data_IF_137442451234
#
_entry.id   IF_137442451234
#
_cell.length_a   1.000
_cell.length_b   1.000
_cell.length_c   1.000
_cell.angle_alpha   90.00
_cell.angle_beta   90.00
_cell.angle_gamma   90.00
#
_symmetry.space_group_name_H-M   'P 1'
#
loop_
_entity.id
_entity.type
_entity.pdbx_description
1 polymer ?
#
# COMPACT_ATOMS: atom_id res chain seq x y z
N UNK A 1 9.89 18.77 -6.32
CA UNK A 1 8.68 18.69 -6.11
C UNK A 1 8.33 17.16 -5.74
N UNK A 2 8.05 17.23 -3.93
CA UNK A 2 8.12 16.24 -3.64
C UNK A 2 6.80 15.26 -4.40
N UNK A 3 7.61 14.21 -4.70
CA UNK A 3 6.22 13.06 -5.72
C UNK A 3 4.92 12.41 -4.55
N UNK A 4 3.72 13.29 -3.93
CA UNK A 4 2.79 12.78 -3.19
C UNK A 4 2.07 11.63 -3.89
N UNK A 5 2.53 10.24 -3.18
CA UNK A 5 1.41 9.49 -3.21
C UNK A 5 0.04 9.55 -2.98
N UNK A 6 -0.62 9.34 -3.63
CA UNK A 6 -2.38 9.50 -3.43
C UNK A 6 -3.03 8.07 -3.34
N UNK A 7 -3.72 7.73 -2.05
CA UNK A 7 -4.33 6.62 -1.84
C UNK A 7 -5.81 6.16 -1.72
N UNK A 8 -6.76 5.98 -1.92
CA UNK A 8 -8.43 6.22 -2.37
C UNK A 8 -8.87 4.89 -1.03
N UNK A 9 -9.63 5.55 -0.25
CA UNK A 9 -10.06 5.00 0.98
C UNK A 9 -11.47 4.99 0.61
N UNK A 10 -12.11 4.20 0.44
CA UNK A 10 -13.45 3.99 -0.47
C UNK A 10 -14.35 3.21 0.91
N UNK A 11 -15.46 4.06 0.75
CA UNK A 11 -16.69 3.34 2.42
C UNK A 11 -17.86 2.66 1.30
N UNK A 12 -17.64 1.05 1.57
CA UNK A 12 -18.38 0.16 0.86
C UNK A 12 -19.62 -0.23 1.88
N UNK A 13 -19.41 0.08 3.34
CA UNK A 13 -20.40 -0.25 4.30
C UNK A 13 -21.74 0.67 4.24
N UNK A 14 -22.70 0.26 5.28
CA UNK A 14 -23.92 0.37 5.43
C UNK A 14 -23.94 1.80 6.36
N UNK A 15 -22.74 2.36 6.65
CA UNK A 15 -22.06 3.23 7.78
C UNK A 15 -21.99 4.08 7.55
N UNK A 16 -21.89 5.42 7.65
CA UNK A 16 -20.63 6.96 7.84
C UNK A 16 -19.43 6.42 8.00
N UNK A 17 -18.30 6.55 7.93
CA UNK A 17 -17.10 6.20 8.90
C UNK A 17 -16.37 7.44 8.97
N UNK A 18 -16.42 7.75 10.45
CA UNK A 18 -15.14 8.85 10.82
C UNK A 18 -13.71 8.40 10.56
N UNK A 19 -12.82 8.91 9.84
CA UNK A 19 -11.57 8.77 9.53
C UNK A 19 -11.11 9.80 10.54
N UNK A 20 -9.93 9.32 11.26
CA UNK A 20 -9.35 9.85 12.42
C UNK A 20 -7.06 9.43 12.00
N UNK A 21 -6.38 10.02 12.26
CA UNK A 21 -5.37 10.26 12.28
C UNK A 21 -4.59 10.77 13.49
N UNK A 22 -3.26 9.70 13.96
CA UNK A 22 -2.94 9.49 15.38
C UNK A 22 -1.82 8.74 15.31
N UNK A 23 -1.37 8.95 16.41
CA UNK A 23 -0.32 7.50 17.37
C UNK A 23 -0.77 7.50 18.71
N UNK A 24 -0.78 5.95 18.92
CA UNK A 24 -1.41 5.22 20.30
C UNK A 24 -2.52 5.88 20.46
N UNK A 25 -2.71 6.90 21.33
CA UNK A 25 -4.15 7.65 21.97
C UNK A 25 -3.99 9.03 21.75
N UNK A 26 -3.29 9.80 20.84
CA UNK A 26 -3.66 10.94 20.38
C UNK A 26 -4.38 10.83 18.62
N UNK A 27 -5.53 11.02 18.73
CA UNK A 27 -5.90 11.42 17.06
C UNK A 27 -6.78 12.15 17.47
N UNK A 28 -6.36 13.13 16.13
CA UNK A 28 -7.07 14.06 15.10
C UNK A 28 -8.29 13.23 14.18
N UNK A 29 -9.46 13.84 14.17
CA UNK A 29 -10.38 13.90 13.11
C UNK A 29 -10.16 14.37 11.75
N UNK A 30 -9.93 13.66 10.87
CA UNK A 30 -9.63 13.89 9.03
C UNK A 30 -10.72 14.67 8.60
N UNK A 31 -11.80 13.44 8.51
CA UNK A 31 -12.76 13.29 7.41
C UNK A 31 -14.04 12.79 8.33
N UNK A 32 -14.94 12.91 7.61
CA UNK A 32 -16.51 11.80 7.99
C UNK A 32 -16.41 11.57 6.10
N UNK A 33 -16.60 10.36 6.38
CA UNK A 33 -16.74 9.18 4.53
C UNK A 33 -17.96 8.84 4.61
N UNK A 34 -18.98 9.47 3.77
CA UNK A 34 -20.26 9.47 3.77
C UNK A 34 -20.42 7.62 2.79
N UNK A 35 -21.52 7.17 2.92
CA UNK A 35 -21.81 5.54 2.21
C UNK A 35 -21.84 5.95 0.60
N UNK A 36 -20.47 4.79 0.50
CA UNK A 36 -20.30 4.69 -1.09
C UNK A 36 -19.11 5.72 -1.25
N UNK A 37 -18.70 6.60 -0.47
CA UNK A 37 -17.45 7.84 -0.76
C UNK A 37 -16.36 7.56 -0.76
N UNK A 38 -15.73 8.37 -0.75
CA UNK A 38 -14.19 7.57 -0.46
C UNK A 38 -13.31 8.87 -0.17
N UNK A 39 -12.70 8.92 0.87
CA UNK A 39 -10.92 9.66 1.19
C UNK A 39 -9.81 9.82 0.85
N UNK A 40 -9.10 10.79 -0.08
CA UNK A 40 -8.09 10.77 -0.97
C UNK A 40 -6.92 11.27 0.47
N UNK A 41 -6.18 10.22 0.39
CA UNK A 41 -5.07 10.44 1.76
C UNK A 41 -4.25 10.62 0.60
N UNK A 42 -2.87 11.73 1.22
CA UNK A 42 -2.17 11.84 0.43
C UNK A 42 -0.78 11.69 1.58
N UNK A 43 0.03 10.80 0.91
CA UNK A 43 1.29 9.98 1.38
C UNK A 43 2.32 10.41 1.03
N UNK A 44 3.54 11.16 1.35
CA UNK A 44 4.58 11.77 1.13
C UNK A 44 5.61 10.26 1.47
N UNK A 45 6.56 10.91 1.12
CA UNK A 45 8.07 9.66 1.04
C UNK A 45 8.43 9.42 1.78
N UNK A 46 8.78 10.99 2.61
CA UNK A 46 8.92 11.13 4.16
C UNK A 46 7.55 10.50 5.11
N UNK A 47 6.60 10.37 5.10
CA UNK A 47 5.79 10.59 6.12
C UNK A 47 6.11 9.80 7.35
N UNK A 48 6.38 10.14 8.66
CA UNK A 48 6.56 9.54 9.67
C UNK A 48 5.01 8.39 9.97
N UNK A 49 5.60 7.45 10.50
CA UNK A 49 4.34 6.57 10.96
C UNK A 49 3.26 6.61 11.27
N UNK A 50 2.07 6.45 10.79
CA UNK A 50 0.74 7.19 11.72
C UNK A 50 -0.38 5.97 11.57
N UNK A 51 -1.26 6.00 12.48
CA UNK A 51 -2.46 5.24 12.25
C UNK A 51 -3.63 6.06 11.78
N UNK A 52 -4.34 5.59 10.90
CA UNK A 52 -5.47 5.94 10.69
C UNK A 52 -6.29 5.23 11.04
N UNK A 53 -7.65 5.57 11.58
CA UNK A 53 -8.55 4.50 12.17
C UNK A 53 -9.74 5.12 11.65
N UNK A 54 -10.47 4.14 11.47
CA UNK A 54 -11.95 4.32 10.96
C UNK A 54 -12.84 3.77 11.72
N UNK A 55 -13.83 4.34 12.28
CA UNK A 55 -14.31 4.14 13.10
C UNK A 55 -16.15 4.55 12.76
N UNK A 56 -17.23 3.61 12.76
CA UNK A 56 -18.49 3.68 12.93
C UNK A 56 -18.95 4.58 14.05
N UNK A 57 -20.18 5.19 14.22
CA UNK A 57 -20.55 5.92 15.15
C UNK A 57 -21.13 5.33 16.64
N UNK A 58 -21.77 3.84 16.33
CA UNK A 58 -22.86 3.62 16.91
C UNK A 58 -22.05 2.18 17.98
N UNK A 59 -21.03 1.89 17.68
CA UNK A 59 -20.32 0.83 18.34
C UNK A 59 -18.91 0.92 17.92
N UNK A 60 -18.36 1.30 18.75
CA UNK A 60 -16.70 1.66 18.94
C UNK A 60 -15.60 0.51 17.57
N UNK A 61 -16.45 0.52 16.58
CA UNK A 61 -16.11 -0.68 15.55
C UNK A 61 -14.80 0.30 14.77
N UNK A 62 -13.73 -0.55 15.23
CA UNK A 62 -12.30 0.57 14.73
C UNK A 62 -11.34 -0.40 13.91
N UNK A 63 -11.17 -0.62 12.46
CA UNK A 63 -10.66 -0.56 11.80
C UNK A 63 -9.58 0.49 11.70
N UNK A 64 -7.89 -0.10 11.86
CA UNK A 64 -6.78 0.74 11.74
C UNK A 64 -6.15 0.22 10.58
N UNK A 65 -5.89 1.41 9.64
CA UNK A 65 -4.58 0.83 8.70
C UNK A 65 -3.67 2.02 8.80
N UNK A 66 -2.24 1.41 8.38
CA UNK A 66 -1.21 2.51 8.75
C UNK A 66 -0.86 3.57 7.27
N UNK A 67 0.08 4.55 7.80
CA UNK A 67 0.40 5.13 6.64
C UNK A 67 1.50 4.22 5.69
N UNK A 68 1.74 3.00 5.97
CA UNK A 68 2.58 2.28 5.50
C UNK A 68 1.66 1.56 4.23
N UNK A 69 0.39 1.42 4.89
CA UNK A 69 -1.09 0.29 3.81
C UNK A 69 -1.12 1.55 2.79
N UNK A 70 -1.16 2.87 3.62
CA UNK A 70 -1.71 3.82 2.02
C UNK A 70 -0.23 4.21 1.47
N UNK A 71 0.78 3.50 1.66
CA UNK A 71 1.94 3.86 0.99
C UNK A 71 2.09 2.82 -0.08
N UNK A 72 1.88 1.11 0.02
CA UNK A 72 1.60 0.17 -0.72
C UNK A 72 0.31 0.21 -1.57
N UNK A 73 -0.64 0.96 -1.20
CA UNK A 73 -2.41 0.70 -1.71
C UNK A 73 -2.47 1.72 -2.57
N UNK A 74 -3.08 1.51 -3.54
CA UNK A 74 -3.37 2.55 -4.42
C UNK A 74 -4.91 2.92 -4.45
N UNK A 75 -5.83 2.00 -3.52
CA UNK A 75 -6.90 1.77 -3.35
C UNK A 75 -7.49 0.84 -1.65
N UNK A 76 -8.20 1.54 -0.69
CA UNK A 76 -8.45 0.32 0.30
C UNK A 76 -9.59 0.77 0.31
N UNK A 77 -10.65 -0.34 0.25
CA UNK A 77 -11.99 -0.34 0.51
C UNK A 77 -12.42 -0.78 1.52
N UNK A 78 -13.53 -0.52 2.55
CA UNK A 78 -13.49 -0.51 3.53
C UNK A 78 -15.18 -1.62 4.01
N UNK A 79 -15.40 -2.32 3.92
CA UNK A 79 -16.72 -3.69 3.77
C UNK A 79 -17.19 -3.35 5.33
N UNK A 80 -18.56 -3.73 5.50
CA UNK A 80 -18.93 -4.16 6.52
C UNK A 80 -18.92 -5.91 6.84
N UNK A 81 -18.53 -6.95 7.51
CA UNK A 81 -18.38 -8.38 7.94
C UNK A 81 -20.23 -8.87 8.91
N UNK A 82 -20.40 -9.98 9.10
CA UNK A 82 -21.09 -10.29 9.75
C UNK A 82 -20.18 -10.21 11.30
N UNK A 83 -21.50 -10.05 12.41
CA UNK A 83 -21.03 -9.80 13.74
C UNK A 83 -20.50 -8.35 13.67
N UNK A 84 -20.41 -7.37 12.51
CA UNK A 84 -20.61 -5.54 12.53
C UNK A 84 -18.57 -5.63 12.64
N UNK A 85 -18.53 -6.16 12.18
CA UNK A 85 -16.41 -6.01 12.06
C UNK A 85 -16.38 -5.23 10.55
N UNK A 86 -15.71 -4.68 10.83
CA UNK A 86 -14.99 -3.84 9.53
C UNK A 86 -13.52 -4.60 8.59
N UNK A 87 -13.82 -4.48 7.39
CA UNK A 87 -12.50 -5.08 6.66
C UNK A 87 -11.90 -4.40 5.83
N UNK A 88 -11.03 -4.23 5.56
CA UNK A 88 -10.17 -3.87 4.20
C UNK A 88 -9.72 -4.41 3.21
N UNK A 89 -10.27 -4.45 2.27
CA UNK A 89 -9.76 -5.12 0.91
C UNK A 89 -8.75 -3.57 0.36
N UNK A 90 -7.53 -4.43 0.23
CA UNK A 90 -6.33 -3.65 -0.05
C UNK A 90 -6.27 -3.63 -1.22
N UNK A 91 -6.00 -2.68 -2.76
CA UNK A 91 -5.63 -2.33 -4.22
C UNK A 91 -3.82 -2.00 -3.99
N UNK A 92 -2.76 -3.48 -4.25
CA UNK A 92 -1.64 -3.21 -4.38
C UNK A 92 -1.31 -2.32 -5.47
N UNK A 93 -0.12 -1.35 -5.07
CA UNK A 93 0.24 0.21 -6.46
C UNK A 93 1.09 -0.82 -7.17
N UNK A 94 0.55 -0.82 -8.45
CA UNK A 94 1.53 -2.25 -9.12
C UNK A 94 3.17 -1.45 -9.61
N UNK A 95 3.04 0.28 -8.94
CA UNK A 95 4.85 0.68 -9.28
C UNK A 95 4.79 1.50 -8.36
N UNK A 96 5.63 1.21 -7.03
CA UNK A 96 6.16 3.02 -6.27
C UNK A 96 6.92 3.27 -7.64
N UNK A 97 7.57 4.89 -7.95
CA UNK A 97 8.14 5.38 -8.55
C UNK A 97 9.84 4.93 -8.17
N UNK A 98 10.15 3.95 -8.56
CA UNK A 98 11.80 4.33 -7.90
C UNK A 98 11.89 5.44 -8.36
N UNK A 99 12.41 6.35 -7.71
CA UNK A 99 13.29 7.41 -8.00
C UNK A 99 14.71 6.65 -8.14
N UNK A 100 15.51 6.34 -8.95
CA UNK A 100 16.36 5.83 -9.97
C UNK A 100 17.25 6.19 -8.71
N UNK A 101 17.58 4.95 -8.17
CA UNK A 101 18.79 4.89 -7.35
C UNK A 101 19.61 5.13 -8.18
N UNK A 102 20.85 6.04 -8.07
CA UNK A 102 21.63 5.95 -9.11
C UNK A 102 22.86 5.20 -8.49
N UNK A 103 23.01 4.78 -10.00
CA UNK A 103 23.86 3.02 -9.71
C UNK A 103 24.99 3.57 -9.42
N UNK A 104 25.68 3.27 -8.02
CA UNK A 104 27.12 3.05 -7.79
C UNK A 104 27.24 1.55 -7.84
N UNK A 105 27.47 1.06 -8.66
CA UNK A 105 28.44 0.00 -9.41
C UNK A 105 28.74 -0.91 -7.93
N UNK A 106 28.43 -1.82 -7.48
CA UNK A 106 29.96 -2.36 -6.78
C UNK A 106 28.60 -4.12 -7.31
N UNK A 107 29.42 -4.62 -7.55
CA UNK A 107 29.30 -6.05 -7.73
C UNK A 107 29.42 -6.92 -6.62
N UNK A 108 28.98 -7.95 -6.58
CA UNK A 108 28.59 -9.53 -5.77
C UNK A 108 27.16 -10.06 -5.40
N UNK A 109 26.79 -11.23 -6.10
CA UNK A 109 25.82 -12.21 -5.96
C UNK A 109 24.52 -11.48 -5.08
N UNK A 110 23.67 -11.52 -5.61
CA UNK A 110 21.99 -12.35 -4.94
C UNK A 110 21.86 -13.21 -6.08
N UNK A 111 21.56 -14.66 -6.16
CA UNK A 111 20.38 -15.37 -6.99
C UNK A 111 18.96 -14.54 -6.58
N UNK A 112 17.93 -14.14 -7.87
CA UNK A 112 16.68 -13.89 -7.95
C UNK A 112 16.08 -15.27 -8.62
N UNK A 113 15.30 -16.22 -7.43
CA UNK A 113 14.91 -17.22 -8.74
C UNK A 113 13.59 -16.54 -9.32
N UNK A 114 13.82 -16.72 -10.54
CA UNK A 114 12.65 -16.84 -11.33
C UNK A 114 11.36 -17.82 -11.70
N UNK A 115 10.29 -17.73 -11.49
CA UNK A 115 9.93 -19.33 -11.67
C UNK A 115 9.54 -18.95 -13.29
N UNK A 116 9.39 -20.86 -13.37
CA UNK A 116 9.60 -21.52 -14.37
C UNK A 116 8.61 -21.25 -15.69
N UNK A 117 8.52 -20.46 -16.64
CA UNK A 117 8.22 -21.38 -17.90
C UNK A 117 8.60 -20.08 -19.09
N UNK A 118 9.32 -20.34 -19.81
CA UNK A 118 9.26 -20.40 -21.34
C UNK A 118 10.54 -20.85 -21.74
N UNK A 119 10.93 -22.05 -22.51
CA UNK A 119 12.13 -22.47 -23.36
C UNK A 119 11.91 -21.93 -24.16
N UNK A 120 13.26 -21.36 -24.70
CA UNK A 120 14.02 -20.93 -25.92
C UNK A 120 15.06 -21.46 -26.25
N UNK A 121 15.27 -22.18 -26.62
CA UNK A 121 16.41 -22.74 -27.87
C UNK A 121 18.12 -22.04 -27.42
N UNK A 122 18.75 -22.39 -26.60
CA UNK A 122 20.34 -22.19 -26.88
C UNK A 122 20.83 -23.27 -27.95
N UNK A 123 21.08 -23.07 -28.95
CA UNK A 123 22.46 -23.51 -29.48
C UNK A 123 23.81 -23.22 -29.00
N UNK A 124 24.55 -23.94 -28.62
CA UNK A 124 25.66 -23.63 -27.84
C UNK A 124 26.89 -23.06 -28.89
N UNK A 125 27.15 -22.33 -29.04
CA UNK A 125 28.79 -21.81 -29.61
C UNK A 125 29.75 -22.05 -28.62
N UNK A 126 30.67 -23.05 -28.64
CA UNK A 126 31.81 -23.28 -28.03
C UNK A 126 32.96 -22.26 -28.22
N UNK A 127 33.58 -21.70 -26.90
CA UNK A 127 34.72 -20.64 -27.32
C UNK A 127 35.20 -20.58 -25.88
N UNK A 128 36.59 -20.60 -25.31
CA UNK A 128 37.70 -20.90 -25.44
C UNK A 128 38.60 -21.15 -24.75
N UNK A 129 39.61 -22.19 -24.18
CA UNK A 129 40.89 -22.15 -25.05
C UNK A 129 41.74 -20.88 -25.03
N UNK A 130 42.05 -20.12 -24.13
CA UNK A 130 43.40 -19.15 -24.17
C UNK A 130 44.34 -18.96 -23.12
N UNK A 131 45.48 -19.76 -22.89
CA UNK A 131 46.58 -19.59 -21.96
C UNK A 131 46.64 -20.56 -21.14
#
# INVERSE_FOLDING_TARGET
MENKLITRVVNRTKQRLTLRIGLHNRFTKLAVIEIGEEYKVKTGLHWTYQELTLETGIFAKKLVISTDDCFESERITIHDLPGGKLEANKVPRTQVPTSEVERTDSTWDSWFCLPQSLSLNLRFCSQDECR
#
